data_IF_479256037249
#
_entry.id   IF_479256037249
#
_cell.length_a   1.000
_cell.length_b   1.000
_cell.length_c   1.000
_cell.angle_alpha   90.00
_cell.angle_beta   90.00
_cell.angle_gamma   90.00
#
_symmetry.space_group_name_H-M   'P 1'
#
loop_
_entity.id
_entity.type
_entity.pdbx_description
1 polymer ?
#
# COMPACT_ATOMS: atom_id res chain seq x y z
N UNK A 1 -0.24 13.30 -17.36
CA UNK A 1 1.20 12.22 -17.39
C UNK A 1 1.14 11.97 -15.96
N UNK A 2 0.91 10.60 -15.73
CA UNK A 2 1.35 10.33 -14.10
C UNK A 2 2.52 9.92 -13.89
N UNK A 3 3.30 11.21 -13.03
CA UNK A 3 4.59 11.10 -12.77
C UNK A 3 5.05 10.09 -11.71
N UNK A 4 6.02 9.35 -12.22
CA UNK A 4 6.35 8.19 -10.83
C UNK A 4 8.04 7.85 -10.73
N UNK A 5 8.58 8.09 -9.66
CA UNK A 5 9.85 8.05 -9.71
C UNK A 5 10.34 7.25 -9.04
N UNK A 6 11.50 6.48 -8.84
CA UNK A 6 12.51 5.30 -7.97
C UNK A 6 13.38 6.36 -7.34
N UNK A 7 13.64 6.34 -6.44
CA UNK A 7 13.84 7.05 -4.97
C UNK A 7 14.53 6.36 -3.98
N UNK A 8 14.76 4.72 -4.17
CA UNK A 8 14.97 3.82 -2.95
C UNK A 8 13.80 3.35 -2.58
N UNK A 9 12.96 3.31 -3.74
CA UNK A 9 11.57 3.01 -3.67
C UNK A 9 10.73 3.54 -4.60
N UNK A 10 9.29 2.92 -4.44
CA UNK A 10 8.28 4.05 -5.68
C UNK A 10 7.35 5.02 -5.24
N UNK A 11 7.60 6.18 -5.71
CA UNK A 11 7.07 7.76 -5.29
C UNK A 11 6.45 8.16 -6.14
N UNK A 12 5.16 8.73 -5.84
CA UNK A 12 4.43 9.39 -6.83
C UNK A 12 4.43 11.02 -6.40
N UNK A 13 5.47 11.69 -7.00
CA UNK A 13 5.29 13.40 -6.11
C UNK A 13 4.34 14.53 -6.09
N UNK A 14 3.17 14.00 -7.00
CA UNK A 14 1.57 15.18 -6.65
C UNK A 14 1.23 14.43 -6.08
N UNK A 15 0.74 13.32 -4.83
CA UNK A 15 0.54 12.94 -3.88
C UNK A 15 1.07 13.12 -2.80
N UNK A 16 2.69 13.48 -3.06
CA UNK A 16 3.58 12.95 -1.58
C UNK A 16 3.49 11.63 -1.05
N UNK A 17 3.12 10.49 -2.13
CA UNK A 17 2.76 9.12 -1.90
C UNK A 17 3.98 8.03 -1.95
N UNK A 18 4.58 7.52 -0.62
CA UNK A 18 5.45 6.51 -1.27
C UNK A 18 4.66 5.24 -0.96
N UNK A 19 5.56 4.29 -1.99
CA UNK A 19 4.67 2.50 -1.79
C UNK A 19 6.12 2.05 -1.26
N UNK A 20 5.54 1.06 0.15
CA UNK A 20 7.03 0.23 0.70
C UNK A 20 7.60 0.76 1.01
N UNK A 21 8.20 2.11 1.68
CA UNK A 21 8.74 2.60 1.86
C UNK A 21 9.76 2.34 3.30
N UNK A 22 11.06 1.56 3.12
CA UNK A 22 11.77 1.04 4.03
C UNK A 22 12.45 2.30 5.45
N UNK A 23 11.63 3.48 5.25
CA UNK A 23 12.24 4.49 6.03
C UNK A 23 10.92 5.56 6.42
N UNK A 24 10.99 5.87 7.93
CA UNK A 24 9.70 6.59 7.84
C UNK A 24 9.62 8.24 7.08
N UNK A 25 8.10 8.15 6.67
CA UNK A 25 7.81 9.27 5.56
C UNK A 25 6.25 9.33 6.22
N UNK A 26 6.23 10.69 5.41
CA UNK A 26 4.88 11.72 5.73
C UNK A 26 4.01 10.57 5.09
N UNK A 27 3.79 10.25 4.19
CA UNK A 27 2.29 9.37 3.53
C UNK A 27 3.21 8.24 2.70
N UNK A 28 2.42 7.21 3.43
CA UNK A 28 3.12 5.33 2.92
C UNK A 28 1.95 4.73 2.38
N UNK A 29 1.76 4.08 1.31
CA UNK A 29 1.04 3.04 1.11
C UNK A 29 1.60 1.66 1.73
N UNK A 30 0.98 0.82 2.18
CA UNK A 30 1.77 -0.41 2.85
C UNK A 30 1.09 -1.54 2.14
N UNK A 31 1.90 -2.36 1.15
CA UNK A 31 1.36 -3.59 0.74
C UNK A 31 1.04 -4.56 1.38
N UNK A 32 1.85 -4.92 2.36
CA UNK A 32 1.74 -5.99 3.18
C UNK A 32 2.16 -5.79 4.38
N UNK A 33 2.51 -6.21 5.29
CA UNK A 33 2.86 -5.99 6.85
C UNK A 33 4.29 -7.06 6.98
N UNK A 34 5.21 -7.04 6.73
CA UNK A 34 6.77 -7.58 5.99
C UNK A 34 7.59 -6.00 6.76
N UNK A 35 8.59 -6.87 7.34
CA UNK A 35 9.50 -6.16 7.83
C UNK A 35 9.83 -4.82 7.05
N UNK A 36 10.29 -5.72 5.92
CA UNK A 36 11.13 -4.76 4.90
C UNK A 36 10.77 -4.10 4.46
N UNK A 37 9.21 -3.66 4.06
CA UNK A 37 7.76 -3.34 3.68
C UNK A 37 6.91 -2.31 4.56
N UNK A 38 7.74 -2.29 5.80
CA UNK A 38 7.00 -1.38 6.66
C UNK A 38 8.13 -0.71 7.64
N UNK A 39 7.73 0.72 7.86
CA UNK A 39 8.46 1.67 8.71
C UNK A 39 7.40 2.72 9.67
N UNK A 40 7.95 3.06 10.72
CA UNK A 40 6.98 4.00 11.52
C UNK A 40 6.59 5.44 11.03
N UNK A 41 5.75 5.28 9.44
CA UNK A 41 5.60 6.44 8.74
C UNK A 41 4.56 7.26 9.45
N UNK A 42 3.84 8.32 9.41
CA UNK A 42 3.33 9.14 9.76
C UNK A 42 1.49 9.15 9.35
N UNK A 43 1.58 8.83 8.07
CA UNK A 43 0.11 8.14 7.82
C UNK A 43 0.42 6.85 6.70
N UNK A 44 -0.38 6.24 6.65
CA UNK A 44 -0.31 5.02 6.07
C UNK A 44 -2.11 4.50 5.33
N UNK A 45 -1.71 3.69 3.89
CA UNK A 45 -2.41 3.14 3.42
C UNK A 45 -2.23 2.23 3.40
N UNK A 46 -3.61 1.36 3.62
CA UNK A 46 -3.00 -0.55 3.55
C UNK A 46 -4.61 -1.18 3.54
N UNK A 47 -4.96 -2.33 3.33
CA UNK A 47 -6.00 -3.33 3.55
C UNK A 47 -6.18 -3.37 5.24
N UNK A 48 -6.89 -3.60 6.00
CA UNK A 48 -7.33 -3.83 7.31
C UNK A 48 -6.74 -4.92 7.92
N UNK A 49 -6.29 -5.74 7.88
CA UNK A 49 -5.76 -6.72 7.83
C UNK A 49 -4.02 -6.42 8.02
N UNK A 50 -3.56 -5.48 6.54
CA UNK A 50 -2.24 -5.62 7.22
C UNK A 50 -2.13 -3.68 8.51
N UNK A 51 -2.93 -3.05 7.94
CA UNK A 51 -3.26 -2.08 9.34
C UNK A 51 -3.51 -2.75 10.61
N UNK A 52 -3.93 -3.86 11.15
CA UNK A 52 -4.42 -4.51 12.08
C UNK A 52 -2.49 -5.11 12.77
N UNK A 53 -1.78 -5.67 11.65
CA UNK A 53 -0.46 -6.16 11.86
C UNK A 53 0.39 -4.97 12.12
N UNK A 54 0.09 -3.98 11.36
CA UNK A 54 1.49 -2.59 11.38
C UNK A 54 0.87 -1.91 12.94
N UNK A 55 -0.24 -2.01 13.25
CA UNK A 55 -0.82 -1.33 14.73
C UNK A 55 0.12 -2.02 16.04
N UNK A 56 0.01 -3.33 15.50
CA UNK A 56 0.76 -4.49 16.52
C UNK A 56 2.01 -4.40 16.61
N UNK A 57 2.57 -4.12 15.41
CA UNK A 57 4.50 -4.75 15.63
C UNK A 57 4.83 -3.01 15.31
N UNK A 58 4.53 -2.01 14.83
CA UNK A 58 5.52 -0.80 14.50
C UNK A 58 4.96 0.07 15.19
N UNK A 59 3.53 0.56 14.76
CA UNK A 59 2.73 1.52 15.21
C UNK A 59 2.33 1.34 16.47
N UNK A 60 3.55 1.16 17.58
CA UNK A 60 3.62 0.07 19.03
C UNK A 60 2.86 1.57 19.94
N UNK A 61 2.79 3.06 19.68
CA UNK A 61 2.51 3.99 20.15
C UNK A 61 1.34 4.49 19.83
N UNK A 62 0.74 3.92 18.91
CA UNK A 62 -0.90 4.51 18.11
C UNK A 62 -0.69 5.70 17.56
N UNK A 63 0.26 6.49 17.05
CA UNK A 63 0.30 7.83 16.76
C UNK A 63 0.28 7.53 14.94
N UNK A 64 -0.03 6.88 14.39
CA UNK A 64 0.30 6.77 13.28
C UNK A 64 -1.30 7.51 12.60
N UNK A 65 -1.61 8.22 11.45
CA UNK A 65 -2.91 8.02 11.02
C UNK A 65 -3.40 7.31 9.78
N UNK A 66 -4.21 5.83 10.34
CA UNK A 66 -4.46 4.76 8.85
C UNK A 66 -5.71 5.16 8.57
N UNK A 67 -5.21 5.11 7.28
CA UNK A 67 -6.68 4.64 6.17
C UNK A 67 -6.44 3.38 5.98
N UNK A 68 -7.89 3.18 5.55
CA UNK A 68 -7.83 1.38 5.18
C UNK A 68 -8.86 1.02 4.35
N UNK A 69 -8.39 0.32 3.17
CA UNK A 69 -8.61 0.68 1.69
C UNK A 69 -9.58 -1.09 1.75
N UNK A 70 -10.61 -1.89 1.54
CA UNK A 70 -10.83 -3.03 0.89
C UNK A 70 -10.61 -3.48 -0.10
N UNK A 71 -10.33 -4.69 -0.68
CA UNK A 71 -10.59 -5.03 -1.93
C UNK A 71 -11.40 -4.88 -2.95
N UNK A 72 -11.26 -3.78 -4.08
CA UNK A 72 -11.47 -3.42 -4.78
C UNK A 72 -12.46 -2.19 -4.42
N UNK A 73 -12.39 -1.69 -3.13
CA UNK A 73 -12.59 -0.13 -3.16
C UNK A 73 -12.06 0.83 -3.69
N UNK A 74 -12.49 1.81 -4.65
CA UNK A 74 -12.18 2.68 -5.29
C UNK A 74 -11.72 4.00 -4.40
N UNK A 75 -10.76 4.78 -4.17
CA UNK A 75 -10.44 5.79 -3.03
C UNK A 75 -10.09 7.06 -4.15
N UNK A 76 -10.39 7.90 -4.51
CA UNK A 76 -10.29 9.39 -5.02
C UNK A 76 -9.40 10.01 -4.18
N UNK A 77 -7.78 10.88 -4.61
CA UNK A 77 -6.79 11.58 -4.47
C UNK A 77 -7.02 12.46 -5.11
N UNK A 78 -7.50 13.75 -5.26
CA UNK A 78 -7.83 15.22 -6.12
C UNK A 78 -7.68 13.56 -7.74
N UNK A 79 -6.73 14.29 -8.62
CA UNK A 79 -6.88 13.25 -9.92
C UNK A 79 -6.34 11.79 -9.95
N UNK A 80 -5.94 11.65 -8.94
CA UNK A 80 -5.49 10.37 -9.05
C UNK A 80 -6.79 9.31 -8.05
N UNK A 81 -6.65 7.62 -8.42
CA UNK A 81 -7.62 7.20 -7.44
C UNK A 81 -6.85 5.85 -7.20
N UNK A 82 -7.11 5.51 -5.85
CA UNK A 82 -6.07 4.11 -5.78
C UNK A 82 -7.51 3.11 -5.49
N UNK A 83 -6.92 1.75 -6.16
CA UNK A 83 -7.49 0.78 -5.36
C UNK A 83 -6.92 -0.42 -5.25
N UNK A 84 -7.01 -1.65 -4.19
CA UNK A 84 -6.54 -2.71 -3.80
C UNK A 84 -7.08 -4.14 -4.62
N UNK A 85 -5.96 -4.77 -4.88
CA UNK A 85 -6.67 -5.99 -5.09
C UNK A 85 -5.54 -7.16 -4.53
N UNK A 86 -6.18 -8.47 -4.23
CA UNK A 86 -5.68 -9.28 -3.51
C UNK A 86 -3.69 -9.57 -4.01
N UNK A 87 -2.91 -9.83 -3.57
CA UNK A 87 -1.24 -10.29 -3.96
C UNK A 87 -1.77 -11.93 -4.17
N UNK A 88 -2.33 -12.46 -3.29
CA UNK A 88 -1.98 -13.98 -3.07
C UNK A 88 -1.03 -14.43 -2.30
N UNK A 89 0.24 -13.39 -1.62
CA UNK A 89 1.23 -13.28 -0.83
C UNK A 89 1.26 -13.84 0.65
N UNK A 90 0.48 -13.01 1.30
CA UNK A 90 0.42 -13.05 2.79
C UNK A 90 -1.13 -12.78 3.20
N UNK A 91 -1.73 -12.80 4.56
CA UNK A 91 -3.11 -12.53 4.74
C UNK A 91 -2.57 -10.80 4.65
N UNK A 92 -4.08 -10.04 4.37
CA UNK A 92 -4.16 -8.70 3.90
C UNK A 92 -3.16 -8.03 2.97
N UNK A 93 -2.39 -8.71 2.12
CA UNK A 93 -1.63 -8.29 0.97
C UNK A 93 -2.18 -8.17 -0.34
N UNK A 94 -1.86 -6.14 -0.91
CA UNK A 94 -2.11 -5.89 -2.02
C UNK A 94 -1.33 -5.60 -2.84
N UNK A 95 -2.01 -5.79 -4.53
CA UNK A 95 -1.40 -4.99 -5.31
C UNK A 95 -2.30 -4.07 -5.42
N UNK A 96 -1.84 -2.74 -5.96
CA UNK A 96 -2.48 -1.53 -5.97
C UNK A 96 -2.64 -1.01 -7.55
N UNK A 97 -3.55 -0.36 -7.93
CA UNK A 97 -4.01 0.17 -9.17
C UNK A 97 -4.21 1.47 -8.84
N UNK A 98 -3.00 2.41 -9.40
CA UNK A 98 -3.11 3.89 -9.65
C UNK A 98 -3.41 3.80 -10.66
N UNK A 99 -4.94 5.10 -10.82
CA UNK A 99 -5.59 5.82 -12.13
C UNK A 99 -5.21 7.26 -11.78
N UNK A 100 -4.85 7.96 -13.09
CA UNK A 100 -4.83 9.37 -13.26
C UNK A 100 -5.35 9.84 -14.75
N UNK A 101 -5.86 10.55 -15.26
CA UNK A 101 -5.90 11.00 -16.63
C UNK A 101 -6.09 10.31 -17.22
N UNK A 102 -6.31 9.02 -17.18
CA UNK A 102 -6.36 7.76 -18.34
C UNK A 102 -5.38 7.01 -18.52
N UNK A 103 -4.12 7.17 -17.38
CA UNK A 103 -2.89 6.01 -17.07
C UNK A 103 -3.60 5.83 -16.36
N UNK A 104 -3.03 4.60 -16.37
CA UNK A 104 -3.22 3.29 -15.02
C UNK A 104 -1.39 2.79 -14.88
N UNK A 105 -1.45 2.74 -13.04
CA UNK A 105 0.25 1.79 -12.53
C UNK A 105 -0.32 1.03 -12.13
N UNK A 106 0.11 -0.44 -12.00
CA UNK A 106 0.21 -1.64 -11.20
C UNK A 106 1.19 -1.50 -10.27
N UNK A 107 1.31 -1.56 -9.38
CA UNK A 107 2.32 -2.04 -7.97
C UNK A 107 1.72 -2.47 -7.56
N UNK A 108 2.83 -4.19 -7.46
CA UNK A 108 2.44 -5.50 -7.57
C UNK A 108 2.52 -5.45 -5.84
N UNK A 109 3.56 -4.88 -5.15
CA UNK A 109 3.76 -5.79 -4.11
C UNK A 109 4.52 -6.82 -4.03
N UNK A 110 4.89 -7.44 -3.15
CA UNK A 110 4.99 -8.85 -3.09
C UNK A 110 3.81 -9.58 -3.76
N UNK A 111 3.98 -10.27 -4.38
CA UNK A 111 2.55 -10.84 -4.81
C UNK A 111 3.32 -12.99 -5.19
N UNK A 112 1.54 -13.62 -4.91
CA UNK A 112 2.02 -14.88 -5.85
C UNK A 112 0.57 -15.08 -6.81
N UNK A 113 0.99 -15.87 -7.53
CA UNK A 113 -0.58 -16.63 -8.90
C UNK A 113 -0.56 -17.66 -8.13
N UNK A 114 -0.21 -18.52 -7.52
CA UNK A 114 -0.33 -19.60 -6.97
C UNK A 114 -1.11 -19.53 -5.47
N UNK A 115 -2.00 -20.40 -5.18
CA UNK A 115 -2.84 -20.72 -4.20
C UNK A 115 -2.15 -20.67 -3.55
N UNK A 116 -2.54 -20.12 -2.03
CA UNK A 116 -1.99 -19.72 -0.52
C UNK A 116 -3.10 -19.94 0.23
N UNK A 117 -3.18 -20.71 0.79
CA UNK A 117 -4.37 -20.75 2.02
C UNK A 117 -3.97 -19.80 3.15
N UNK A 118 -2.92 -19.23 3.80
CA UNK A 118 -2.66 -18.08 4.35
C UNK A 118 -2.79 -16.53 3.44
N UNK A 119 -3.65 -16.29 2.53
CA UNK A 119 -3.60 -15.57 1.40
C UNK A 119 -5.26 -15.59 0.41
N UNK A 120 -5.41 -14.27 0.65
CA UNK A 120 -6.58 -14.11 -0.08
C UNK A 120 -6.34 -14.08 -1.93
N UNK A 121 -6.98 -15.20 -2.84
CA UNK A 121 -6.49 -15.42 -3.91
C UNK A 121 -6.20 -13.73 -4.94
N UNK A 122 -5.12 -14.14 -5.65
CA UNK A 122 -4.98 -12.93 -6.70
C UNK A 122 -5.45 -13.09 -7.59
#
# INVERSE_FOLDING_TARGET
MLRVEYRDGLYLPDLDLWFDAQEGRERCVISHAHSDHTAEHRAIISTPETARIFRHRVDRNNEAIIETLRYGERRDYGRYALTFYPAGHCLGSAQVLVEAEGERLVYTGDFKLRPNVAAETA
#
